data_IF_992380219762
#
_entry.id   IF_992380219762
#
_cell.length_a   1.000
_cell.length_b   1.000
_cell.length_c   1.000
_cell.angle_alpha   90.00
_cell.angle_beta   90.00
_cell.angle_gamma   90.00
#
_symmetry.space_group_name_H-M   'P 1'
#
loop_
_entity.id
_entity.type
_entity.pdbx_description
1 polymer ?
#
# COMPACT_ATOMS: atom_id res chain seq x y z
N UNK A 1 -0.23 -7.20 -29.16
CA UNK A 1 -0.90 -7.85 -27.50
C UNK A 1 -1.61 -6.73 -27.08
N UNK A 2 -3.23 -6.80 -26.81
CA UNK A 2 -3.65 -5.84 -26.16
C UNK A 2 -4.31 -7.08 -24.95
N UNK A 3 -5.20 -5.96 -24.72
CA UNK A 3 -5.92 -6.60 -23.39
C UNK A 3 -7.17 -6.99 -23.08
N UNK A 4 -7.42 -8.23 -23.35
CA UNK A 4 -8.82 -8.65 -23.64
C UNK A 4 -9.61 -8.84 -22.76
N UNK A 5 -11.30 -8.10 -23.40
CA UNK A 5 -12.58 -7.60 -22.19
C UNK A 5 -12.73 -8.95 -21.29
N UNK A 6 -12.84 -8.35 -20.09
CA UNK A 6 -12.82 -9.34 -19.25
C UNK A 6 -11.72 -9.81 -18.33
N UNK A 7 -10.46 -9.72 -18.88
CA UNK A 7 -9.00 -10.33 -18.44
C UNK A 7 -8.88 -9.52 -17.82
N UNK A 8 -8.34 -9.52 -16.48
CA UNK A 8 -7.35 -9.08 -15.10
C UNK A 8 -6.28 -8.63 -15.94
N UNK A 9 -5.63 -7.41 -15.32
CA UNK A 9 -4.25 -6.89 -15.80
C UNK A 9 -2.87 -7.48 -15.26
N UNK A 10 -3.28 -8.12 -14.05
CA UNK A 10 -2.08 -9.82 -13.71
C UNK A 10 -2.17 -10.33 -14.92
N UNK A 11 -3.47 -11.44 -15.21
CA UNK A 11 -3.10 -12.16 -16.23
C UNK A 11 -2.62 -11.78 -17.69
N UNK A 12 -2.90 -10.23 -18.30
CA UNK A 12 -2.53 -10.04 -19.24
C UNK A 12 -0.62 -9.71 -18.71
N UNK A 13 0.04 -9.10 -17.55
CA UNK A 13 0.96 -9.00 -17.84
C UNK A 13 1.78 -10.34 -17.74
N UNK A 14 0.72 -11.30 -17.05
CA UNK A 14 1.77 -12.73 -16.89
C UNK A 14 2.18 -13.36 -18.36
N UNK A 15 0.86 -12.87 -19.04
CA UNK A 15 1.06 -13.59 -20.41
C UNK A 15 2.06 -12.93 -21.30
N UNK A 16 2.25 -11.43 -20.86
CA UNK A 16 2.93 -10.87 -21.72
C UNK A 16 4.66 -10.81 -21.41
N UNK A 17 4.82 -11.22 -20.02
CA UNK A 17 6.02 -11.50 -19.44
C UNK A 17 6.67 -12.82 -20.00
N UNK A 18 5.63 -13.76 -19.97
CA UNK A 18 5.43 -15.01 -20.75
C UNK A 18 6.28 -14.99 -22.16
N UNK A 19 5.46 -13.96 -23.32
CA UNK A 19 5.71 -14.23 -24.17
C UNK A 19 7.46 -13.39 -24.60
N UNK A 20 7.14 -12.27 -23.58
CA UNK A 20 8.99 -11.72 -23.72
C UNK A 20 10.14 -12.31 -23.43
N UNK A 21 10.03 -13.27 -22.37
CA UNK A 21 11.14 -14.69 -22.13
C UNK A 21 11.27 -15.47 -23.13
N UNK A 22 10.11 -15.85 -24.24
CA UNK A 22 10.20 -16.90 -25.26
C UNK A 22 11.13 -15.77 -26.37
N UNK A 23 10.38 -14.92 -26.61
CA UNK A 23 11.03 -14.22 -27.83
C UNK A 23 12.47 -13.08 -27.53
N UNK A 24 12.73 -13.39 -26.26
CA UNK A 24 14.22 -12.49 -26.03
C UNK A 24 14.53 -13.03 -25.01
N UNK A 25 15.13 -14.32 -25.15
CA UNK A 25 15.76 -14.98 -24.33
C UNK A 25 17.55 -14.32 -24.26
N UNK A 26 17.82 -13.62 -22.79
CA UNK A 26 19.02 -13.41 -22.40
C UNK A 26 19.11 -11.72 -22.49
N UNK A 27 17.93 -10.80 -22.56
CA UNK A 27 17.86 -9.47 -22.42
C UNK A 27 18.12 -8.96 -21.11
N UNK A 28 18.92 -8.23 -20.72
CA UNK A 28 19.21 -7.58 -19.37
C UNK A 28 17.16 -7.80 -18.74
N UNK A 29 17.36 -7.75 -17.28
CA UNK A 29 16.17 -7.59 -16.35
C UNK A 29 15.49 -5.80 -16.53
N UNK A 30 16.63 -5.36 -16.66
CA UNK A 30 16.17 -3.62 -16.44
C UNK A 30 15.69 -3.38 -18.23
N UNK A 31 16.20 -4.25 -19.10
CA UNK A 31 15.51 -3.32 -20.13
C UNK A 31 14.32 -4.46 -20.76
N UNK A 32 14.42 -5.43 -20.07
CA UNK A 32 13.22 -6.21 -20.23
C UNK A 32 12.04 -5.18 -19.57
N UNK A 33 11.93 -5.01 -18.21
CA UNK A 33 11.15 -4.31 -17.88
C UNK A 33 10.32 -3.09 -17.89
N UNK A 34 11.35 -2.44 -18.93
CA UNK A 34 11.28 -0.67 -19.87
C UNK A 34 10.22 -1.51 -20.76
N UNK A 35 10.70 -2.32 -21.80
CA UNK A 35 9.76 -3.60 -22.66
C UNK A 35 8.76 -3.56 -22.34
N UNK A 36 8.16 -4.40 -21.20
CA UNK A 36 7.60 -4.52 -20.50
C UNK A 36 5.83 -3.53 -20.43
N UNK A 37 6.92 -2.55 -19.66
CA UNK A 37 6.29 -1.32 -19.36
C UNK A 37 5.68 -0.51 -20.20
N UNK A 38 6.72 -0.02 -21.17
CA UNK A 38 6.08 0.60 -22.40
C UNK A 38 4.68 -0.57 -23.39
N UNK A 39 5.38 -1.87 -23.20
CA UNK A 39 4.23 -2.37 -23.74
C UNK A 39 2.75 -2.36 -23.43
N UNK A 40 2.88 -2.88 -21.96
CA UNK A 40 1.69 -2.29 -21.30
C UNK A 40 0.73 -1.28 -21.19
N UNK A 41 1.84 -0.07 -21.12
CA UNK A 41 1.06 1.54 -21.72
C UNK A 41 0.30 1.35 -22.93
N UNK A 42 1.18 0.59 -23.79
CA UNK A 42 0.64 0.77 -25.53
C UNK A 42 -0.87 -0.26 -25.31
N UNK A 43 -0.91 -1.50 -24.26
CA UNK A 43 -1.83 -1.78 -24.37
C UNK A 43 -3.29 -1.93 -23.54
N UNK A 44 -2.82 -0.55 -22.84
CA UNK A 44 -4.27 -0.09 -21.60
C UNK A 44 -5.00 1.09 -22.45
N UNK A 45 -5.92 1.47 -21.96
CA UNK A 45 -7.15 2.56 -22.03
C UNK A 45 -5.94 3.93 -21.83
N UNK A 46 -6.29 4.57 -22.74
CA UNK A 46 -5.68 5.77 -23.24
C UNK A 46 -5.50 6.66 -22.13
N UNK A 47 -7.19 7.01 -21.02
CA UNK A 47 -7.31 7.28 -19.80
C UNK A 47 -6.81 6.72 -18.68
N UNK A 48 -6.32 5.54 -18.56
CA UNK A 48 -4.87 5.50 -16.90
C UNK A 48 -3.48 5.30 -17.89
N UNK A 49 -3.01 5.54 -18.97
CA UNK A 49 -1.65 5.37 -19.96
C UNK A 49 -1.39 6.86 -19.34
N UNK A 50 -2.09 8.48 -19.25
CA UNK A 50 -1.31 9.05 -18.58
C UNK A 50 -1.38 9.50 -17.33
N UNK A 51 -2.07 8.71 -16.39
CA UNK A 51 -1.80 8.79 -14.97
C UNK A 51 -0.55 7.77 -14.61
N UNK A 52 -0.40 7.26 -15.46
CA UNK A 52 1.11 5.87 -15.16
C UNK A 52 2.41 7.16 -15.85
N UNK A 53 1.99 7.64 -17.27
CA UNK A 53 3.33 8.40 -17.93
C UNK A 53 3.57 9.22 -16.67
N UNK A 54 2.66 10.30 -15.84
CA UNK A 54 3.11 11.43 -15.44
C UNK A 54 4.25 10.39 -13.87
N UNK A 55 4.63 9.11 -13.52
CA UNK A 55 4.97 8.58 -12.53
C UNK A 55 6.68 7.39 -13.42
N UNK A 56 6.97 8.14 -14.25
CA UNK A 56 7.59 6.84 -15.37
C UNK A 56 9.17 6.23 -15.25
N UNK A 57 9.82 7.08 -14.37
CA UNK A 57 11.11 7.19 -14.69
C UNK A 57 11.44 6.10 -14.13
N UNK A 58 11.16 5.42 -13.52
CA UNK A 58 12.21 4.05 -12.41
C UNK A 58 10.96 3.33 -12.71
N UNK A 59 9.63 2.54 -12.92
CA UNK A 59 8.58 1.92 -12.85
C UNK A 59 9.07 0.36 -13.50
N UNK A 60 9.06 -0.39 -12.59
CA UNK A 60 9.00 -2.47 -13.00
C UNK A 60 7.97 -1.86 -13.86
N UNK A 61 7.78 -3.38 -14.00
CA UNK A 61 6.42 -4.27 -14.51
C UNK A 61 5.15 -4.27 -13.50
N UNK A 62 5.90 -4.65 -12.72
CA UNK A 62 4.93 -5.26 -11.51
C UNK A 62 4.35 -3.89 -10.57
N UNK A 63 5.25 -2.94 -10.51
CA UNK A 63 4.36 -1.53 -9.67
C UNK A 63 3.52 -0.95 -10.90
N UNK A 64 3.80 -1.04 -12.02
CA UNK A 64 2.91 -0.24 -13.08
C UNK A 64 1.61 -1.23 -13.47
N UNK A 65 1.48 -2.54 -13.26
CA UNK A 65 0.60 -3.68 -12.96
C UNK A 65 -0.23 -3.03 -11.29
N UNK A 66 0.73 -3.01 -10.44
CA UNK A 66 -0.16 -2.61 -8.98
C UNK A 66 -1.07 -1.62 -9.26
N UNK A 67 -0.40 -0.36 -9.83
CA UNK A 67 -0.84 0.73 -10.07
C UNK A 67 -1.97 1.07 -10.38
N UNK A 68 -1.97 0.13 -11.82
CA UNK A 68 -3.05 0.06 -12.80
C UNK A 68 -4.47 -1.03 -12.28
N UNK A 69 -4.18 -1.64 -11.60
CA UNK A 69 -4.97 -2.71 -10.63
C UNK A 69 -5.40 -1.31 -9.89
N UNK A 70 -5.06 -0.79 -9.15
CA UNK A 70 -5.61 0.22 -8.53
C UNK A 70 -6.73 1.58 -8.93
N UNK A 71 -5.66 1.26 -9.65
CA UNK A 71 -6.95 2.81 -11.05
C UNK A 71 -8.24 1.91 -11.78
N UNK A 72 -7.95 0.81 -11.85
CA UNK A 72 -9.35 -0.09 -12.91
C UNK A 72 -10.11 -0.49 -11.42
N UNK A 73 -9.90 -0.15 -10.27
CA UNK A 73 -10.66 -1.53 -9.49
C UNK A 73 -11.52 0.08 -9.22
N UNK A 74 -11.48 1.12 -9.32
CA UNK A 74 -11.94 2.56 -8.58
C UNK A 74 -12.74 2.83 -9.82
N UNK A 75 -12.43 1.85 -11.36
CA UNK A 75 -13.47 2.10 -12.45
C UNK A 75 -14.67 1.17 -12.34
N UNK A 76 -13.96 0.02 -12.12
CA UNK A 76 -15.11 -0.93 -12.01
C UNK A 76 -16.25 -1.23 -11.31
N UNK A 77 -16.72 -0.49 -10.61
CA UNK A 77 -17.96 0.13 -9.69
C UNK A 77 -18.50 1.33 -10.45
N UNK A 78 -17.92 1.95 -11.97
CA UNK A 78 -18.63 2.77 -12.55
C UNK A 78 -19.34 1.98 -14.20
N UNK A 79 -19.22 1.14 -14.52
CA UNK A 79 -19.75 0.42 -15.48
C UNK A 79 -21.56 0.19 -15.66
N UNK A 80 -21.94 1.36 -15.56
CA UNK A 80 -22.88 1.80 -16.64
C UNK A 80 -23.22 3.19 -16.12
N UNK A 81 -22.91 4.43 -17.18
CA UNK A 81 -23.65 5.69 -17.75
C UNK A 81 -22.51 6.14 -18.48
N UNK A 82 -22.85 5.64 -19.89
CA UNK A 82 -22.82 6.68 -20.90
C UNK A 82 -23.24 8.45 -20.98
N UNK A 83 -22.33 9.13 -20.64
CA UNK A 83 -22.04 10.15 -20.56
C UNK A 83 -21.46 11.09 -21.56
N UNK A 84 -22.32 11.30 -23.14
CA UNK A 84 -21.57 12.53 -23.76
C UNK A 84 -22.63 13.98 -23.10
N UNK A 85 -21.43 14.18 -21.96
CA UNK A 85 -22.38 15.47 -22.11
C UNK A 85 -21.16 16.51 -20.99
N UNK A 86 -20.10 17.55 -21.60
CA UNK A 86 -19.18 18.44 -20.69
C UNK A 86 -20.67 18.84 -19.36
N UNK A 87 -19.81 18.52 -18.57
CA UNK A 87 -20.60 18.62 -17.14
C UNK A 87 -19.69 18.49 -16.24
N UNK A 88 -18.77 19.35 -15.42
CA UNK A 88 -18.28 19.28 -13.96
C UNK A 88 -18.99 18.19 -13.06
N UNK A 89 -17.86 17.14 -12.86
CA UNK A 89 -18.08 16.50 -11.54
C UNK A 89 -16.85 17.13 -10.73
N UNK A 90 -17.77 18.11 -9.81
CA UNK A 90 -16.87 18.07 -8.97
C UNK A 90 -17.14 17.40 -8.01
N UNK A 91 -15.76 16.50 -7.39
CA UNK A 91 -16.12 15.22 -6.45
C UNK A 91 -17.12 16.22 -5.31
N UNK A 92 -18.15 15.84 -4.76
CA UNK A 92 -19.28 16.15 -4.15
C UNK A 92 -18.19 16.17 -2.83
N UNK A 93 -18.05 17.27 -2.17
CA UNK A 93 -17.54 18.20 -0.87
C UNK A 93 -18.18 17.14 -0.11
N UNK A 94 -19.63 17.05 0.26
CA UNK A 94 -20.12 16.17 1.17
C UNK A 94 -20.05 15.01 1.76
N UNK A 95 -19.14 14.12 0.65
CA UNK A 95 -18.39 12.55 0.98
C UNK A 95 -17.16 12.31 1.56
N UNK A 96 -16.22 13.92 0.77
CA UNK A 96 -15.08 14.40 1.69
C UNK A 96 -15.31 14.77 3.20
N UNK A 97 -15.80 15.55 3.33
CA UNK A 97 -16.74 15.87 4.91
C UNK A 97 -17.01 14.75 5.26
N UNK A 98 -17.45 13.99 5.17
CA UNK A 98 -18.61 12.74 5.48
C UNK A 98 -17.13 11.80 5.96
N UNK A 99 -16.22 11.69 5.59
CA UNK A 99 -14.98 10.63 5.56
C UNK A 99 -14.12 11.61 6.69
N UNK A 100 -14.28 13.01 6.50
CA UNK A 100 -12.97 13.54 7.86
C UNK A 100 -13.70 13.46 8.86
N UNK A 101 -15.21 13.76 8.96
CA UNK A 101 -16.25 13.76 10.43
C UNK A 101 -15.63 11.99 10.80
N UNK A 102 -15.71 11.10 9.86
CA UNK A 102 -15.45 9.32 10.50
C UNK A 102 -13.64 9.14 11.06
N UNK A 103 -13.32 9.74 10.52
CA UNK A 103 -12.18 9.97 11.21
C UNK A 103 -11.66 10.53 12.12
N UNK A 104 -12.22 11.62 12.59
CA UNK A 104 -12.25 12.38 14.06
C UNK A 104 -12.76 11.46 15.13
N UNK A 105 -13.99 10.92 14.21
CA UNK A 105 -14.65 10.03 15.33
C UNK A 105 -14.28 8.43 15.47
N UNK A 106 -13.43 7.97 14.68
CA UNK A 106 -12.81 6.89 14.98
C UNK A 106 -11.37 7.70 15.79
N UNK A 107 -10.87 8.55 15.92
CA UNK A 107 -9.61 9.17 16.30
C UNK A 107 -10.37 9.12 18.31
N UNK A 108 -11.06 9.75 18.13
CA UNK A 108 -11.83 9.85 19.80
C UNK A 108 -11.86 8.66 20.26
N UNK A 109 -12.84 7.80 19.38
CA UNK A 109 -12.96 6.17 19.77
C UNK A 109 -11.44 5.55 20.49
N UNK A 110 -10.88 5.77 19.55
CA UNK A 110 -9.31 4.79 19.86
C UNK A 110 -9.11 5.93 21.19
N UNK A 111 -8.85 7.39 21.52
CA UNK A 111 -8.89 7.97 22.32
C UNK A 111 -9.22 7.66 23.88
N UNK A 112 -10.41 7.09 23.57
CA UNK A 112 -11.51 6.62 24.71
C UNK A 112 -10.70 5.36 25.24
N UNK A 113 -10.37 4.19 24.06
CA UNK A 113 -9.82 3.35 23.88
C UNK A 113 -8.28 3.00 24.65
N UNK A 114 -7.65 3.96 24.30
CA UNK A 114 -6.34 3.97 25.28
C UNK A 114 -6.16 4.75 26.75
N UNK A 115 -7.36 5.03 27.01
CA UNK A 115 -7.68 5.18 28.77
C UNK A 115 -8.17 3.90 29.40
N UNK A 116 -8.28 2.65 28.39
CA UNK A 116 -8.04 1.64 29.36
C UNK A 116 -6.29 1.24 29.45
N UNK A 117 -5.82 1.64 30.24
CA UNK A 117 -4.74 0.88 30.54
C UNK A 117 -5.07 0.14 31.48
N UNK A 118 -4.16 -1.30 31.28
CA UNK A 118 -4.26 -1.97 31.79
C UNK A 118 -3.97 -1.71 32.95
N UNK A 119 -5.49 -2.65 34.43
CA UNK A 119 -4.90 -2.64 35.56
C UNK A 119 -3.38 -2.30 36.10
N UNK A 120 -2.88 -1.30 36.40
CA UNK A 120 -1.52 -1.98 37.35
C UNK A 120 -1.50 -2.73 37.94
N UNK A 121 -1.70 -4.01 37.25
CA UNK A 121 -1.51 -5.41 37.80
C UNK A 121 0.19 -5.20 38.37
N UNK A 122 0.10 -4.94 39.59
CA UNK A 122 1.63 -5.77 40.72
C UNK A 122 2.12 -6.64 40.01
N UNK A 123 2.66 -6.79 38.41
CA UNK A 123 3.83 -8.03 37.82
C UNK A 123 5.27 -7.38 39.15
N UNK A 124 5.19 -8.17 39.93
CA UNK A 124 5.79 -8.21 41.22
C UNK A 124 7.23 -8.55 40.44
N UNK A 125 8.04 -7.96 39.61
CA UNK A 125 9.33 -8.47 39.24
C UNK A 125 10.05 -7.11 38.74
N UNK A 126 11.35 -7.34 38.25
CA UNK A 126 12.57 -6.62 38.16
C UNK A 126 11.81 -6.16 36.56
N UNK A 127 11.62 -4.79 36.61
CA UNK A 127 11.62 -4.12 35.29
C UNK A 127 13.32 -4.30 34.35
N UNK A 128 14.17 -4.25 34.64
CA UNK A 128 15.56 -4.20 34.61
C UNK A 128 16.36 -5.55 33.86
N UNK A 129 15.72 -6.50 34.27
CA UNK A 129 16.01 -8.05 33.90
C UNK A 129 14.87 -9.24 33.42
N UNK A 130 13.95 -8.07 33.80
CA UNK A 130 12.35 -9.53 33.71
C UNK A 130 12.04 -10.48 34.55
N UNK A 131 12.87 -10.51 35.46
CA UNK A 131 12.54 -11.97 36.59
C UNK A 131 11.70 -11.07 37.61
N UNK A 132 10.19 -12.45 38.27
CA UNK A 132 9.62 -11.96 39.31
C UNK A 132 10.22 -11.92 40.60
N UNK A 133 11.53 -12.92 41.03
CA UNK A 133 12.34 -13.13 42.11
C UNK A 133 12.50 -12.01 43.00
N UNK A 134 12.52 -10.28 42.06
CA UNK A 134 13.31 -9.61 43.17
C UNK A 134 12.78 -8.07 42.02
N UNK A 135 12.58 -7.18 42.79
CA UNK A 135 11.92 -5.88 42.16
C UNK A 135 13.55 -5.20 41.49
N UNK A 136 13.52 -3.81 40.56
CA UNK A 136 14.32 -3.24 40.01
C UNK A 136 15.60 -2.79 40.87
N UNK A 137 14.72 -2.34 41.96
CA UNK A 137 15.69 -1.70 42.85
C UNK A 137 16.77 -2.93 43.65
N UNK A 138 16.66 -4.22 43.47
CA UNK A 138 17.43 -5.24 44.20
C UNK A 138 17.96 -6.06 42.94
N UNK A 139 18.05 -5.78 41.97
CA UNK A 139 18.55 -6.64 40.77
C UNK A 139 20.31 -6.50 40.97
N UNK A 140 20.70 -7.51 40.79
CA UNK A 140 21.86 -7.92 40.83
C UNK A 140 22.83 -7.25 39.89
N UNK A 141 21.81 -6.93 38.00
CA UNK A 141 22.88 -6.29 37.18
C UNK A 141 22.88 -4.71 37.53
N UNK A 142 22.39 -3.95 38.24
CA UNK A 142 22.59 -2.67 38.45
C UNK A 142 23.58 -2.33 39.15
N UNK A 143 23.78 -3.16 40.21
CA UNK A 143 25.23 -2.99 41.10
C UNK A 143 26.75 -2.72 40.34
N UNK A 144 26.79 -3.25 39.19
CA UNK A 144 27.85 -3.35 38.41
C UNK A 144 27.89 -1.65 37.67
N UNK A 145 27.37 -0.69 38.04
CA UNK A 145 27.58 0.53 37.49
C UNK A 145 27.67 1.71 38.46
N UNK A 146 27.80 1.32 39.73
CA UNK A 146 27.77 2.56 40.86
C UNK A 146 28.48 2.37 42.05
N UNK A 147 29.51 1.98 42.33
CA UNK A 147 30.54 1.51 43.57
C UNK A 147 32.10 1.38 43.14
N UNK A 148 32.44 2.47 42.61
CA UNK A 148 34.15 2.43 42.99
C UNK A 148 33.98 4.41 44.17
N UNK A 149 34.45 3.49 45.31
CA UNK A 149 34.79 4.08 46.64
C UNK A 149 34.84 3.53 47.60
#
# INVERSE_FOLDING_TARGET
MTLRPGESVLAFAHRLSQAAVVALPGLEQSAMDQLLVQRLLSAIPGAYRRHLLLESDTLTLQEAVGRLRSLMSFDSAGEMVSVTAVGAIAPSESRLDMLEQKIDELSKQLASMGQQRLPSNKRAGCFVCGSVEHFARSCPRVDRRGRSA
#
